data_IF_855016436052
#
_entry.id   IF_855016436052
#
_cell.length_a   1.000
_cell.length_b   1.000
_cell.length_c   1.000
_cell.angle_alpha   90.00
_cell.angle_beta   90.00
_cell.angle_gamma   90.00
#
_symmetry.space_group_name_H-M   'P 1'
#
loop_
_entity.id
_entity.type
_entity.pdbx_description
1 polymer ?
#
# COMPACT_ATOMS: atom_id res chain seq x y z
N UNK A 1 22.04 12.54 -13.47
CA UNK A 1 20.89 13.16 -13.18
C UNK A 1 19.85 12.16 -13.90
N UNK A 2 19.12 11.13 -13.15
CA UNK A 2 18.13 10.42 -13.85
C UNK A 2 16.89 11.47 -14.20
N UNK A 3 16.71 11.23 -15.44
CA UNK A 3 15.23 11.61 -15.50
C UNK A 3 14.36 10.64 -16.41
N UNK A 4 13.48 10.08 -15.35
CA UNK A 4 12.65 9.28 -15.85
C UNK A 4 11.59 10.17 -16.79
N UNK A 5 11.80 9.15 -17.93
CA UNK A 5 11.12 9.52 -19.14
C UNK A 5 9.67 9.77 -19.03
N UNK A 6 8.96 9.38 -17.62
CA UNK A 6 7.67 9.25 -17.32
C UNK A 6 7.09 10.32 -16.96
N UNK A 7 7.55 11.58 -17.01
CA UNK A 7 6.99 13.18 -16.43
C UNK A 7 7.45 14.43 -17.70
N UNK A 8 6.29 15.28 -17.63
CA UNK A 8 6.55 16.40 -18.34
C UNK A 8 6.04 17.81 -17.28
N UNK A 9 6.56 18.24 -17.23
CA UNK A 9 6.74 19.64 -16.79
C UNK A 9 5.58 21.11 -17.54
N UNK A 10 4.81 21.39 -16.72
CA UNK A 10 4.69 22.70 -17.53
C UNK A 10 4.58 23.94 -16.77
N UNK A 11 5.54 24.72 -18.08
CA UNK A 11 6.25 26.08 -17.08
C UNK A 11 4.58 27.11 -17.73
N UNK A 12 4.50 27.67 -16.03
CA UNK A 12 3.40 28.98 -16.92
C UNK A 12 3.68 30.55 -17.47
N UNK A 13 3.69 30.90 -18.51
CA UNK A 13 3.98 32.06 -18.49
C UNK A 13 2.98 33.25 -17.19
N UNK A 14 3.46 34.36 -17.16
CA UNK A 14 2.56 35.86 -16.64
C UNK A 14 0.98 35.61 -17.45
N UNK A 15 0.69 35.17 -17.45
CA UNK A 15 -1.26 35.07 -17.97
C UNK A 15 -1.60 33.88 -17.36
N UNK A 16 -1.02 33.01 -17.34
CA UNK A 16 -1.59 31.50 -16.31
C UNK A 16 -1.00 31.45 -15.16
N UNK A 17 -1.86 31.03 -13.86
CA UNK A 17 -1.93 30.73 -12.67
C UNK A 17 -0.98 29.46 -12.54
N UNK A 18 -0.69 28.81 -12.09
CA UNK A 18 -0.23 27.37 -11.98
C UNK A 18 -1.25 26.69 -10.92
N UNK A 19 -1.63 27.15 -10.24
CA UNK A 19 -2.79 25.94 -9.47
C UNK A 19 -3.71 26.50 -10.16
N UNK A 20 -4.59 27.18 -11.09
CA UNK A 20 -5.67 27.49 -11.72
C UNK A 20 -5.63 25.90 -13.26
N UNK A 21 -3.93 26.26 -13.60
CA UNK A 21 -3.70 25.32 -14.14
C UNK A 21 -3.99 23.75 -13.71
N UNK A 22 -3.46 23.81 -13.02
CA UNK A 22 -3.52 22.37 -11.98
C UNK A 22 -4.34 22.08 -11.63
N UNK A 23 -5.48 22.87 -10.85
CA UNK A 23 -6.91 22.48 -11.21
C UNK A 23 -8.17 21.97 -12.34
N UNK A 24 -7.54 22.74 -13.26
CA UNK A 24 -8.02 22.39 -14.57
C UNK A 24 -7.68 21.10 -15.03
N UNK A 25 -6.85 20.89 -15.18
CA UNK A 25 -6.15 19.33 -15.33
C UNK A 25 -7.15 18.19 -14.64
N UNK A 26 -7.06 18.65 -13.52
CA UNK A 26 -7.66 17.60 -12.14
C UNK A 26 -8.81 17.73 -12.19
N UNK A 27 -9.46 18.76 -12.88
CA UNK A 27 -11.25 18.32 -13.45
C UNK A 27 -11.45 17.75 -14.36
N UNK A 28 -10.48 17.64 -15.63
CA UNK A 28 -10.69 16.53 -16.54
C UNK A 28 -10.50 14.92 -15.94
N UNK A 29 -9.84 15.05 -14.79
CA UNK A 29 -9.71 13.58 -14.43
C UNK A 29 -9.63 12.68 -15.15
N UNK A 30 -10.73 11.69 -15.37
CA UNK A 30 -10.69 10.71 -16.20
C UNK A 30 -10.49 10.91 -17.76
N UNK A 31 -11.03 11.99 -17.90
CA UNK A 31 -11.21 12.29 -19.39
C UNK A 31 -9.66 12.90 -20.14
N UNK A 32 -8.69 12.84 -19.33
CA UNK A 32 -7.36 13.47 -20.01
C UNK A 32 -6.54 11.57 -19.97
N UNK A 33 -7.21 10.41 -19.45
CA UNK A 33 -7.00 9.04 -19.70
C UNK A 33 -6.89 8.50 -21.50
N UNK A 34 -7.63 8.99 -22.02
CA UNK A 34 -8.55 8.93 -23.07
C UNK A 34 -7.45 9.11 -24.20
N UNK A 35 -6.47 10.45 -23.98
CA UNK A 35 -5.34 10.50 -25.31
C UNK A 35 -4.00 9.59 -24.60
N UNK A 36 -3.99 8.93 -23.57
CA UNK A 36 -3.27 7.73 -23.10
C UNK A 36 -3.27 6.65 -24.41
N UNK A 37 -1.87 6.09 -25.08
CA UNK A 37 -1.71 5.26 -25.85
C UNK A 37 -1.42 3.98 -25.48
N UNK A 38 -1.35 3.03 -25.63
CA UNK A 38 -0.60 1.62 -25.16
C UNK A 38 -1.44 0.40 -24.14
N UNK A 39 -1.44 -0.42 -24.11
CA UNK A 39 -2.22 -1.62 -23.50
C UNK A 39 -1.34 -2.09 -22.01
N UNK A 40 -0.16 -2.11 -22.17
CA UNK A 40 0.63 -2.45 -20.82
C UNK A 40 0.73 -1.48 -20.12
N UNK A 41 1.45 -0.24 -20.45
CA UNK A 41 1.65 0.99 -20.60
C UNK A 41 1.49 2.47 -20.60
N UNK A 42 0.00 2.90 -20.22
CA UNK A 42 -0.42 3.98 -20.69
C UNK A 42 0.25 5.19 -20.69
N UNK A 43 0.63 5.63 -21.87
CA UNK A 43 1.61 6.65 -22.25
C UNK A 43 0.44 8.26 -22.98
N UNK A 44 0.55 9.54 -22.21
CA UNK A 44 0.12 10.44 -23.31
C UNK A 44 1.53 11.12 -24.20
N UNK A 45 1.70 10.69 -25.30
CA UNK A 45 2.73 11.55 -25.99
C UNK A 45 2.79 13.27 -26.21
N UNK A 46 4.11 13.88 -26.67
CA UNK A 46 4.06 15.25 -26.54
C UNK A 46 3.02 15.59 -27.25
N UNK A 47 2.91 15.40 -28.74
CA UNK A 47 2.42 15.78 -29.50
C UNK A 47 0.61 16.13 -28.58
N UNK A 48 -0.08 15.13 -27.97
CA UNK A 48 -1.21 15.11 -27.75
C UNK A 48 -1.29 16.02 -26.24
N UNK A 49 -0.24 16.42 -25.32
CA UNK A 49 -0.16 16.71 -24.53
C UNK A 49 0.44 18.38 -24.72
N UNK A 50 0.57 18.88 -26.04
CA UNK A 50 0.98 20.22 -26.60
C UNK A 50 -0.51 20.44 -27.78
N UNK A 51 -1.56 19.82 -27.77
CA UNK A 51 -2.68 19.55 -28.18
C UNK A 51 -4.04 19.89 -27.22
N UNK A 52 -3.37 19.96 -25.56
CA UNK A 52 -4.41 20.14 -24.57
C UNK A 52 -4.86 21.76 -24.64
N UNK A 53 -6.05 22.11 -25.00
CA UNK A 53 -6.64 23.55 -24.99
C UNK A 53 -7.08 23.76 -23.22
N UNK A 54 -7.33 24.13 -22.27
CA UNK A 54 -8.21 25.09 -21.49
C UNK A 54 -8.62 26.22 -21.94
N UNK A 55 -9.73 26.18 -21.03
CA UNK A 55 -10.68 28.16 -20.40
C UNK A 55 -9.45 28.47 -20.06
N UNK A 56 -8.72 29.76 -20.66
CA UNK A 56 -8.10 31.04 -19.92
C UNK A 56 -9.01 32.26 -19.59
N UNK A 57 -9.66 32.01 -18.76
CA UNK A 57 -10.49 33.52 -18.09
C UNK A 57 -9.41 34.59 -17.80
N UNK A 58 -9.71 35.61 -17.49
CA UNK A 58 -8.59 36.47 -17.04
C UNK A 58 -7.62 36.61 -15.83
N UNK A 59 -6.52 36.62 -15.27
CA UNK A 59 -6.11 36.41 -14.03
C UNK A 59 -6.19 37.03 -12.90
N UNK A 60 -7.35 37.44 -13.05
CA UNK A 60 -8.24 38.09 -11.43
C UNK A 60 -9.36 37.06 -11.44
N UNK A 61 -9.90 36.29 -12.49
CA UNK A 61 -11.01 35.20 -12.29
C UNK A 61 -9.52 33.86 -11.89
N UNK A 62 -8.84 33.63 -12.71
CA UNK A 62 -7.89 32.82 -12.66
C UNK A 62 -7.77 32.34 -10.78
N UNK A 63 -7.20 33.58 -10.10
CA UNK A 63 -7.05 33.61 -8.87
C UNK A 63 -7.91 33.48 -8.10
N UNK A 64 -9.06 33.46 -8.21
CA UNK A 64 -10.87 33.73 -7.59
C UNK A 64 -11.25 32.43 -7.39
N UNK A 65 -11.04 31.54 -8.71
CA UNK A 65 -11.39 30.14 -9.14
C UNK A 65 -10.13 29.32 -8.28
N UNK A 66 -8.74 29.67 -8.48
CA UNK A 66 -7.92 28.61 -7.38
C UNK A 66 -8.34 28.51 -6.08
N UNK A 67 -8.25 30.09 -5.62
CA UNK A 67 -8.70 30.27 -4.30
C UNK A 67 -10.03 29.61 -3.55
N UNK A 68 -11.60 29.50 -4.39
CA UNK A 68 -12.23 28.89 -4.21
C UNK A 68 -12.23 27.45 -4.10
N UNK A 69 -11.54 26.93 -5.20
CA UNK A 69 -11.16 25.27 -5.26
C UNK A 69 -10.69 24.43 -3.77
N UNK A 70 -9.36 26.10 -3.81
CA UNK A 70 -8.18 25.32 -2.73
C UNK A 70 -8.94 25.15 -1.11
N UNK A 71 -9.86 26.30 -0.75
CA UNK A 71 -10.61 26.18 0.47
C UNK A 71 -11.75 24.95 0.40
N UNK A 72 -12.27 24.51 -0.41
CA UNK A 72 -13.38 23.57 -0.82
C UNK A 72 -12.16 22.25 -0.21
N UNK A 73 -11.37 22.37 -0.98
CA UNK A 73 -10.52 21.10 -1.00
C UNK A 73 -9.78 20.69 0.76
N UNK A 74 -9.17 21.98 1.13
CA UNK A 74 -8.81 21.92 2.60
C UNK A 74 -9.63 21.64 3.24
N UNK A 75 -11.18 22.12 3.08
CA UNK A 75 -12.41 21.61 4.17
C UNK A 75 -12.74 20.43 3.61
N UNK A 76 -12.87 19.64 2.63
CA UNK A 76 -12.99 18.12 2.58
C UNK A 76 -11.95 17.72 2.96
N UNK A 77 -10.83 17.80 3.40
CA UNK A 77 -9.66 17.13 3.47
C UNK A 77 -9.24 16.89 5.26
N UNK A 78 -10.15 17.81 5.61
CA UNK A 78 -10.08 18.45 6.92
C UNK A 78 -11.50 17.44 7.72
N UNK A 79 -12.54 17.33 6.81
CA UNK A 79 -13.65 16.24 7.09
C UNK A 79 -13.02 14.86 6.84
N UNK A 80 -12.21 14.35 5.65
CA UNK A 80 -12.04 12.92 5.76
C UNK A 80 -11.03 12.39 6.89
N UNK A 81 -9.96 13.42 6.62
CA UNK A 81 -9.80 12.92 8.18
C UNK A 81 -9.66 12.91 9.67
N UNK A 82 -10.85 13.59 9.63
CA UNK A 82 -11.70 13.29 11.21
C UNK A 82 -12.45 11.68 10.96
N UNK A 83 -13.26 11.64 9.82
CA UNK A 83 -14.04 10.70 9.47
C UNK A 83 -13.41 9.24 9.75
N UNK A 84 -12.17 9.74 9.16
CA UNK A 84 -11.02 8.44 9.17
C UNK A 84 -10.90 8.13 10.09
N UNK A 85 -10.07 9.28 10.96
CA UNK A 85 -9.83 8.93 12.67
C UNK A 85 -10.68 8.17 13.41
N UNK A 86 -12.13 8.87 13.26
CA UNK A 86 -12.97 8.30 13.86
C UNK A 86 -13.61 6.76 13.84
N UNK A 87 -13.48 5.92 12.39
CA UNK A 87 -13.31 5.13 12.13
C UNK A 87 -12.02 4.44 12.86
N UNK A 88 -11.16 5.03 12.55
CA UNK A 88 -9.80 4.19 13.57
C UNK A 88 -10.00 4.15 14.96
N UNK A 89 -10.90 5.11 15.35
CA UNK A 89 -11.02 4.94 17.10
C UNK A 89 -12.08 3.71 17.35
N UNK A 90 -13.21 3.98 16.57
CA UNK A 90 -13.99 2.53 16.69
C UNK A 90 -13.76 1.37 16.45
N UNK A 91 -13.07 1.16 15.25
CA UNK A 91 -12.04 -0.54 14.76
C UNK A 91 -11.25 -0.30 16.39
N UNK A 92 -10.23 0.14 17.38
CA UNK A 92 -9.50 -0.13 18.30
C UNK A 92 -10.83 -0.58 19.39
N UNK A 93 -12.06 0.66 19.99
CA UNK A 93 -12.64 0.61 20.96
C UNK A 93 -13.77 -0.46 20.72
N UNK A 94 -14.08 -1.14 19.73
CA UNK A 94 -15.14 -2.33 19.46
C UNK A 94 -14.61 -3.43 20.18
N UNK A 95 -12.85 -3.84 19.82
CA UNK A 95 -12.77 -5.31 20.79
C UNK A 95 -12.46 -4.67 22.11
N UNK A 96 -11.97 -3.88 22.52
CA UNK A 96 -12.03 -3.38 24.09
C UNK A 96 -13.33 -3.06 24.74
N UNK A 97 -14.28 -2.35 24.41
CA UNK A 97 -15.65 -2.77 25.02
C UNK A 97 -16.22 -4.39 24.81
N UNK A 98 -15.79 -4.67 24.00
CA UNK A 98 -16.46 -6.14 23.76
C UNK A 98 -15.13 -7.25 25.30
N UNK A 99 -14.00 -6.75 24.95
CA UNK A 99 -13.47 -7.46 26.37
C UNK A 99 -13.53 -7.10 27.74
N UNK A 100 -13.59 -6.03 27.79
CA UNK A 100 -14.19 -5.15 28.85
C UNK A 100 -15.80 -5.79 29.55
N UNK A 101 -17.36 -6.19 28.29
CA UNK A 101 -17.99 -6.49 28.68
C UNK A 101 -18.43 -8.10 29.25
N UNK A 102 -16.94 -8.54 28.16
CA UNK A 102 -16.99 -10.17 28.68
C UNK A 102 -16.22 -10.45 30.06
N UNK A 103 -15.56 -9.26 30.45
CA UNK A 103 -14.92 -9.16 31.70
C UNK A 103 -15.75 -8.45 33.35
N UNK A 104 -16.96 -8.59 32.66
CA UNK A 104 -17.80 -7.89 33.50
C UNK A 104 -17.79 -7.08 34.13
N UNK A 105 -17.10 -5.87 33.46
CA UNK A 105 -17.04 -4.35 33.80
C UNK A 105 -17.95 -3.57 33.23
N UNK A 106 -19.31 -3.87 32.36
CA UNK A 106 -20.14 -3.12 32.12
C UNK A 106 -21.34 -3.09 33.46
N UNK A 107 -21.45 -4.00 34.30
CA UNK A 107 -22.16 -4.10 35.04
C UNK A 107 -22.07 -3.06 36.74
N UNK A 108 -20.57 -2.95 36.55
CA UNK A 108 -19.93 -2.12 37.44
C UNK A 108 -20.68 -0.59 37.41
N UNK A 109 -20.11 -0.59 36.23
CA UNK A 109 -20.55 0.90 35.61
C UNK A 109 -21.78 1.45 36.36
N UNK A 110 -22.99 0.60 35.72
CA UNK A 110 -23.93 0.45 35.77
C UNK A 110 -24.64 0.85 37.23
N UNK A 111 -23.84 0.32 37.90
CA UNK A 111 -24.38 0.46 39.67
C UNK A 111 -23.70 1.55 39.85
N UNK A 112 -23.16 2.63 39.37
CA UNK A 112 -22.06 3.55 40.08
C UNK A 112 -23.45 4.86 39.92
N UNK A 113 -24.09 5.61 40.78
CA UNK A 113 -24.30 6.93 40.31
C UNK A 113 -23.39 7.72 40.14
N UNK A 114 -22.30 7.59 40.04
CA UNK A 114 -21.26 8.56 40.10
C UNK A 114 -20.83 9.11 38.70
N UNK A 115 -20.52 10.20 38.56
CA UNK A 115 -19.94 11.22 37.37
C UNK A 115 -19.00 10.05 36.58
N UNK A 116 -18.89 9.91 35.08
CA UNK A 116 -18.11 9.20 34.61
C UNK A 116 -16.62 9.61 34.88
N UNK A 117 -16.06 10.65 34.73
CA UNK A 117 -14.91 11.00 35.05
C UNK A 117 -14.15 10.35 36.44
N UNK A 118 -15.22 10.48 37.64
CA UNK A 118 -14.60 10.04 39.24
C UNK A 118 -14.25 8.29 38.68
N UNK A 119 -15.22 7.78 38.31
CA UNK A 119 -14.75 6.02 37.74
C UNK A 119 -13.22 6.25 37.08
N UNK A 120 -13.29 7.08 36.00
CA UNK A 120 -12.16 6.89 35.00
C UNK A 120 -10.95 6.99 35.88
N UNK A 121 -10.76 7.80 37.18
CA UNK A 121 -9.63 8.17 37.84
C UNK A 121 -9.71 7.46 38.99
N UNK A 122 -10.71 6.30 39.31
CA UNK A 122 -10.66 4.66 40.20
C UNK A 122 -9.47 4.19 39.02
N UNK A 123 -10.56 3.95 37.87
CA UNK A 123 -10.00 3.08 37.36
C UNK A 123 -8.53 2.80 36.91
N UNK A 124 -8.22 3.95 37.04
CA UNK A 124 -6.80 4.33 36.24
C UNK A 124 -5.79 3.83 37.88
N UNK A 125 -5.81 4.95 38.78
CA UNK A 125 -5.54 4.40 40.01
C UNK A 125 -5.20 2.84 40.12
N UNK A 126 -6.32 1.88 40.15
CA UNK A 126 -6.31 0.29 40.77
C UNK A 126 -5.28 -0.32 39.55
N UNK A 127 -5.58 0.14 38.12
CA UNK A 127 -4.72 -0.32 37.09
C UNK A 127 -3.09 -0.15 37.40
N UNK A 128 -2.88 0.93 37.71
CA UNK A 128 -1.44 1.58 38.03
C UNK A 128 -1.23 0.23 39.55
N UNK A 129 -1.94 0.18 40.21
CA UNK A 129 -1.24 -0.67 41.49
C UNK A 129 -1.18 -2.14 40.90
N UNK A 130 -1.81 -2.86 40.09
CA UNK A 130 -1.33 -4.21 39.10
C UNK A 130 -0.21 -3.98 38.93
N UNK A 131 0.48 -5.02 39.21
CA UNK A 131 2.76 -4.54 38.53
C UNK A 131 2.88 -5.42 37.64
N UNK A 132 2.68 -4.32 36.27
CA UNK A 132 2.63 -4.98 34.98
C UNK A 132 4.08 -6.13 35.09
N UNK A 133 4.11 -6.86 35.10
CA UNK A 133 4.80 -7.93 34.71
C UNK A 133 5.78 -7.71 33.48
N UNK A 134 7.16 -6.94 33.68
CA UNK A 134 8.10 -6.89 32.69
C UNK A 134 8.68 -7.87 31.67
N UNK A 135 7.70 -8.12 30.51
CA UNK A 135 8.37 -8.81 29.74
C UNK A 135 10.14 -8.32 29.64
N UNK A 136 10.89 -9.39 30.05
CA UNK A 136 12.12 -9.83 29.85
C UNK A 136 12.93 -9.26 28.00
N UNK A 137 12.82 -8.26 27.28
CA UNK A 137 13.75 -8.02 26.20
C UNK A 137 14.90 -8.40 26.48
N UNK A 138 15.35 -9.36 25.43
CA UNK A 138 16.60 -10.07 25.24
C UNK A 138 17.50 -8.75 24.26
N UNK A 139 18.66 -8.37 24.96
CA UNK A 139 19.37 -7.24 24.39
C UNK A 139 20.10 -8.34 23.79
N UNK A 140 20.56 -8.69 22.55
CA UNK A 140 21.41 -8.82 21.66
C UNK A 140 22.29 -7.93 21.57
N UNK A 141 23.63 -8.15 22.13
CA UNK A 141 24.55 -6.81 21.60
C UNK A 141 25.42 -7.67 20.17
N UNK A 142 25.35 -6.50 19.72
CA UNK A 142 26.04 -6.63 18.52
C UNK A 142 27.35 -5.49 18.73
N UNK A 143 28.29 -5.78 18.37
CA UNK A 143 29.89 -5.49 18.71
C UNK A 143 30.50 -5.02 17.67
N UNK A 144 30.57 -3.44 17.59
CA UNK A 144 30.99 -2.79 16.89
C UNK A 144 32.33 -2.67 16.57
N UNK A 145 33.06 -3.72 15.23
CA UNK A 145 34.25 -3.41 14.67
C UNK A 145 34.25 -3.92 13.28
N UNK A 146 33.81 -3.35 12.33
CA UNK A 146 34.51 -3.66 10.81
C UNK A 146 33.63 -3.62 9.99
N UNK A 147 33.71 -2.51 9.02
CA UNK A 147 33.03 -2.52 8.08
C UNK A 147 33.89 -0.96 7.45
N UNK A 148 34.65 -1.38 6.30
CA UNK A 148 35.17 -0.52 5.17
C UNK A 148 36.39 -1.30 4.98
N UNK A 149 36.36 -1.44 3.79
CA UNK A 149 35.63 -1.14 1.98
C UNK A 149 35.88 -2.28 1.48
N UNK A 150 35.32 -3.03 0.43
CA UNK A 150 35.56 -3.28 -1.13
C UNK A 150 34.10 -3.89 -1.43
N UNK A 151 33.34 -2.46 -2.38
CA UNK A 151 32.98 -2.45 -3.53
C UNK A 151 32.38 -4.05 -4.26
N UNK A 152 30.98 -3.66 -4.55
CA UNK A 152 30.65 -3.91 -5.46
C UNK A 152 28.93 -4.78 -5.36
N UNK A 153 28.50 -4.11 -6.12
CA UNK A 153 26.73 -4.15 -6.80
C UNK A 153 25.60 -4.40 -5.32
N UNK A 154 25.21 -3.63 -5.70
CA UNK A 154 23.31 -3.35 -6.03
C UNK A 154 22.53 -3.84 -4.79
N UNK A 155 21.69 -3.52 -3.91
CA UNK A 155 20.37 -3.55 -3.61
C UNK A 155 20.10 -4.88 -3.35
N UNK A 156 19.95 -5.33 -2.10
CA UNK A 156 19.08 -6.04 -1.43
C UNK A 156 18.41 -5.06 -0.84
N UNK A 157 16.99 -5.32 -0.44
CA UNK A 157 16.34 -5.92 0.61
C UNK A 157 14.81 -6.39 0.39
N UNK A 158 13.88 -6.86 1.43
CA UNK A 158 14.19 -7.63 2.25
C UNK A 158 13.70 -9.41 2.20
N UNK A 159 14.69 -10.13 3.14
CA UNK A 159 13.47 -11.78 3.46
C UNK A 159 12.56 -11.55 4.49
N UNK A 160 12.02 -12.29 4.00
CA UNK A 160 10.98 -12.82 4.91
C UNK A 160 10.89 -14.58 5.07
N UNK A 161 11.58 -15.40 6.30
CA UNK A 161 11.47 -16.19 7.06
C UNK A 161 11.31 -17.43 5.94
N UNK A 162 11.88 -18.44 6.15
CA UNK A 162 11.66 -19.70 5.61
C UNK A 162 10.30 -20.42 6.12
N UNK A 163 9.17 -20.66 5.67
CA UNK A 163 8.13 -21.39 6.10
C UNK A 163 7.33 -22.29 4.43
N UNK A 164 8.03 -23.53 4.85
CA UNK A 164 7.74 -24.68 3.88
C UNK A 164 7.54 -24.47 2.22
N UNK A 165 8.67 -24.76 1.47
CA UNK A 165 8.21 -24.70 0.20
C UNK A 165 7.37 -25.78 -0.26
N UNK A 166 5.97 -25.24 -1.22
CA UNK A 166 5.21 -26.62 -1.17
C UNK A 166 5.97 -26.65 -2.88
N UNK A 167 6.98 -27.47 -3.11
CA UNK A 167 7.42 -27.62 -4.10
C UNK A 167 7.15 -28.04 -5.58
N UNK A 168 7.13 -27.07 -6.48
CA UNK A 168 5.97 -26.97 -7.53
C UNK A 168 6.35 -28.03 -8.35
N UNK A 169 6.99 -28.73 -8.15
CA UNK A 169 7.34 -30.07 -8.46
C UNK A 169 6.70 -31.19 -7.70
N UNK A 170 6.14 -31.09 -6.44
CA UNK A 170 5.11 -31.92 -5.91
C UNK A 170 4.22 -32.00 -6.43
N UNK A 171 3.43 -30.94 -6.13
CA UNK A 171 2.07 -30.50 -6.61
C UNK A 171 2.03 -31.19 -8.37
N UNK A 172 3.34 -31.31 -9.31
CA UNK A 172 3.56 -31.67 -10.69
C UNK A 172 3.47 -33.21 -10.70
N UNK A 173 3.99 -33.75 -9.72
CA UNK A 173 4.13 -35.08 -9.43
C UNK A 173 2.85 -35.86 -8.88
N UNK A 174 2.10 -35.28 -7.85
CA UNK A 174 0.80 -35.57 -7.45
C UNK A 174 -0.35 -35.61 -8.35
N UNK A 175 -0.31 -35.05 -9.79
CA UNK A 175 -1.18 -34.68 -10.49
C UNK A 175 -0.84 -35.40 -11.67
N UNK A 176 -0.47 -36.39 -12.05
CA UNK A 176 0.45 -36.79 -13.31
C UNK A 176 1.40 -36.23 -14.09
N UNK A 177 1.98 -35.02 -14.07
CA UNK A 177 3.28 -35.01 -14.74
C UNK A 177 3.08 -33.97 -15.84
N UNK A 178 1.77 -33.55 -16.12
CA UNK A 178 1.24 -32.39 -16.97
C UNK A 178 0.24 -31.54 -16.57
N UNK A 179 0.81 -30.39 -16.56
CA UNK A 179 -0.11 -29.04 -16.37
C UNK A 179 -0.06 -28.03 -16.90
N UNK A 180 -1.21 -27.24 -17.06
CA UNK A 180 -1.17 -26.01 -17.31
C UNK A 180 -0.66 -24.53 -16.54
N UNK A 181 0.08 -24.11 -16.32
CA UNK A 181 0.83 -23.10 -15.45
C UNK A 181 0.23 -21.88 -14.77
N UNK A 182 -1.04 -21.79 -15.00
CA UNK A 182 -2.68 -21.14 -14.94
C UNK A 182 -3.28 -22.07 -13.60
N UNK A 183 -3.22 -23.59 -13.78
CA UNK A 183 -3.65 -24.76 -12.54
C UNK A 183 -2.60 -24.73 -11.61
N UNK A 184 -1.53 -25.10 -11.79
CA UNK A 184 -0.15 -24.62 -10.99
C UNK A 184 -0.09 -24.06 -10.42
N UNK A 185 -0.02 -22.91 -10.39
CA UNK A 185 -0.02 -21.52 -10.07
C UNK A 185 -1.61 -21.47 -8.75
N UNK A 186 -2.65 -21.62 -9.31
CA UNK A 186 -3.73 -21.99 -8.65
C UNK A 186 -3.57 -23.36 -7.07
N UNK A 187 -3.62 -24.10 -7.53
CA UNK A 187 -3.08 -25.41 -6.80
C UNK A 187 -1.50 -24.74 -5.57
N UNK A 188 -0.45 -24.51 -5.95
CA UNK A 188 0.10 -24.24 -5.43
C UNK A 188 -0.19 -23.06 -4.27
N UNK A 189 -1.22 -22.43 -4.85
CA UNK A 189 -1.78 -21.38 -3.59
C UNK A 189 -0.30 -20.44 -3.17
N UNK A 190 0.75 -19.40 -3.97
CA UNK A 190 1.79 -18.92 -3.96
C UNK A 190 1.67 -17.69 -4.28
N UNK A 191 1.83 -16.46 -3.69
CA UNK A 191 2.16 -15.48 -4.11
C UNK A 191 2.54 -16.00 -6.03
N UNK A 192 2.10 -14.51 -7.05
CA UNK A 192 2.66 -14.17 -8.36
C UNK A 192 3.60 -14.67 -8.74
N UNK A 193 4.54 -13.30 -7.53
CA UNK A 193 5.97 -13.31 -7.49
C UNK A 193 6.49 -14.05 -7.74
N UNK A 194 6.38 -15.21 -6.56
CA UNK A 194 6.96 -16.07 -5.76
C UNK A 194 6.97 -17.68 -6.73
N UNK A 195 6.22 -17.51 -7.06
CA UNK A 195 5.22 -18.50 -8.44
C UNK A 195 6.18 -18.60 -9.47
N UNK A 196 6.75 -17.01 -10.45
CA UNK A 196 7.33 -17.12 -11.24
C UNK A 196 8.60 -17.13 -11.20
N UNK A 197 9.54 -16.93 -10.00
CA UNK A 197 10.25 -17.33 -9.26
C UNK A 197 10.97 -18.69 -9.18
N UNK A 198 9.99 -19.16 -8.07
CA UNK A 198 10.24 -20.64 -8.15
C UNK A 198 10.32 -21.49 -10.18
N UNK A 199 9.21 -21.18 -10.84
CA UNK A 199 9.06 -21.97 -11.77
C UNK A 199 10.39 -21.28 -12.74
N UNK A 200 11.02 -20.38 -12.84
CA UNK A 200 12.43 -20.00 -13.70
C UNK A 200 13.34 -20.64 -12.65
N UNK A 201 13.32 -21.11 -11.70
CA UNK A 201 14.58 -21.73 -10.70
C UNK A 201 14.03 -23.19 -11.22
N UNK A 202 12.86 -23.92 -11.26
CA UNK A 202 13.28 -25.15 -11.66
C UNK A 202 13.16 -25.35 -13.41
N UNK A 203 12.50 -24.55 -13.81
CA UNK A 203 13.54 -24.56 -15.34
C UNK A 203 14.47 -24.86 -15.71
N UNK A 204 15.34 -23.59 -14.93
CA UNK A 204 16.92 -23.56 -14.82
C UNK A 204 17.62 -24.84 -14.58
N UNK A 205 16.81 -25.37 -13.54
CA UNK A 205 17.64 -26.54 -12.97
C UNK A 205 17.12 -27.82 -13.76
N UNK A 206 16.38 -27.59 -14.99
CA UNK A 206 15.69 -28.72 -16.26
C UNK A 206 14.66 -29.77 -15.24
N UNK A 207 14.10 -29.65 -14.17
CA UNK A 207 13.19 -29.99 -13.34
C UNK A 207 11.37 -30.16 -13.82
N UNK A 208 11.56 -29.25 -14.85
CA UNK A 208 10.25 -28.76 -15.77
C UNK A 208 10.42 -28.59 -17.29
N UNK A 209 10.01 -29.28 -18.06
CA UNK A 209 10.24 -29.18 -19.09
C UNK A 209 8.76 -28.17 -20.03
N UNK A 210 9.12 -27.01 -20.39
CA UNK A 210 8.15 -26.16 -21.28
C UNK A 210 7.20 -27.07 -22.62
N UNK A 211 5.86 -27.57 -23.16
CA UNK A 211 6.17 -28.15 -24.19
C UNK A 211 6.12 -26.69 -24.98
N UNK A 212 6.61 -27.19 -26.52
CA UNK A 212 6.66 -26.20 -27.71
C UNK A 212 5.41 -25.39 -27.85
N UNK A 213 4.27 -25.71 -27.55
CA UNK A 213 3.00 -24.97 -27.74
C UNK A 213 2.91 -23.84 -26.53
N UNK A 214 3.37 -23.96 -25.29
CA UNK A 214 3.61 -22.91 -24.10
C UNK A 214 2.62 -23.20 -23.20
N UNK A 215 1.69 -24.05 -23.51
CA UNK A 215 0.03 -24.25 -22.64
C UNK A 215 0.76 -25.39 -21.82
N UNK A 216 1.98 -26.17 -21.63
CA UNK A 216 1.42 -27.38 -20.65
C UNK A 216 2.89 -27.33 -20.31
N UNK A 217 3.22 -27.26 -18.61
CA UNK A 217 4.50 -27.80 -18.46
C UNK A 217 4.11 -29.25 -17.95
N UNK A 218 5.66 -30.25 -18.01
CA UNK A 218 5.83 -31.00 -17.87
C UNK A 218 7.38 -31.31 -16.92
N UNK A 219 6.65 -32.24 -15.76
CA UNK A 219 8.06 -32.51 -14.77
C UNK A 219 9.08 -33.11 -16.20
N UNK A 220 10.19 -32.50 -15.57
CA UNK A 220 11.39 -33.12 -16.52
C UNK A 220 11.89 -34.58 -15.75
#
# INVERSE_FOLDING_TARGET
>A
MATSQDFVTWTCSEALVPEYLMFALMAEGRGIRRFGRGSTHTTIYMPELRAFQIALPPLQEQKEIASLVSRILLRAGMMLRAATDAVRAADQLLPRAIAHAMAGGLDKVARSEESANVLLDEIKRDRDLIPVIKRRRRTSAIDDRRINEDMVTSDAQPEHSQVGNPDLIEVLRSSGGEMPATELWRRSGLQIDRFYRSLREAVDAGLIAESEDKEVLRAG
#
